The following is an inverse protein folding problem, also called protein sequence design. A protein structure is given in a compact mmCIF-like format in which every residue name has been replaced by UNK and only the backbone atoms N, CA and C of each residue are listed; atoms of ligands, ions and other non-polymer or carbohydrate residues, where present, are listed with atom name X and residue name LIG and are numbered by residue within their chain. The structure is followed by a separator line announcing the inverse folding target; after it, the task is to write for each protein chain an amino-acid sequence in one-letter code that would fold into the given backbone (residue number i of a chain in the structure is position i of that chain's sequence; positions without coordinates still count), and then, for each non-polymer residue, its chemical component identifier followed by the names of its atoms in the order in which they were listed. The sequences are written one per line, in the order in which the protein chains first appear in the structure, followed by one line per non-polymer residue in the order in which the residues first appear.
data_IF_751550350125
#
_entry.id   IF_751550350125
#
_cell.length_a   1.000
_cell.length_b   1.000
_cell.length_c   1.000
_cell.angle_alpha   90.00
_cell.angle_beta   90.00
_cell.angle_gamma   90.00
#
_symmetry.space_group_name_H-M   'P 1'
#
loop_
_entity.id
_entity.type
_entity.pdbx_description
1 polymer ?
#
# COMPACT_ATOMS: atom_id res chain seq x y z
N UNK A 1 7.09 -6.72 -22.40
CA UNK A 1 7.65 -5.27 -21.80
C UNK A 1 7.52 -4.74 -20.47
N UNK A 2 7.99 -3.85 -20.12
CA UNK A 2 8.85 -3.47 -18.34
C UNK A 2 7.69 -2.60 -18.18
N UNK A 3 6.85 -2.40 -17.31
CA UNK A 3 6.48 -1.06 -16.84
C UNK A 3 7.02 -0.48 -15.52
N UNK A 4 7.11 0.76 -15.41
CA UNK A 4 7.61 1.24 -14.19
C UNK A 4 6.90 2.31 -13.63
N UNK A 5 6.45 1.75 -12.50
CA UNK A 5 5.20 2.14 -11.54
C UNK A 5 5.80 2.63 -9.94
N UNK A 6 5.21 3.60 -9.59
CA UNK A 6 5.35 3.93 -8.39
C UNK A 6 4.98 3.25 -7.15
N UNK A 7 5.35 2.72 -6.16
CA UNK A 7 4.90 2.21 -5.24
C UNK A 7 5.29 3.21 -3.47
N UNK A 8 3.95 3.56 -2.99
CA UNK A 8 3.81 4.65 -1.80
C UNK A 8 4.21 3.76 -0.83
N UNK A 9 4.60 4.40 0.46
CA UNK A 9 5.11 3.44 1.39
C UNK A 9 4.71 4.69 2.67
N UNK A 10 3.36 4.78 3.73
CA UNK A 10 2.89 5.09 4.04
C UNK A 10 2.86 5.17 6.02
N UNK A 11 4.06 5.37 6.29
CA UNK A 11 4.21 5.21 8.18
C UNK A 11 4.98 5.89 8.45
N UNK A 12 5.08 6.14 10.08
CA UNK A 12 5.81 7.36 10.60
C UNK A 12 7.00 6.58 11.20
N UNK A 13 7.27 5.67 11.01
CA UNK A 13 8.11 4.49 11.19
C UNK A 13 9.21 4.00 10.07
N UNK A 14 10.22 4.73 10.30
CA UNK A 14 11.35 4.12 8.73
C UNK A 14 11.69 2.61 8.73
N UNK A 15 11.70 1.94 9.67
CA UNK A 15 12.28 0.51 9.82
C UNK A 15 10.78 -0.14 8.94
N UNK A 16 9.59 0.28 9.12
CA UNK A 16 8.31 -0.37 8.43
C UNK A 16 8.98 -0.22 6.69
N UNK A 17 8.83 1.06 6.40
CA UNK A 17 9.16 1.26 5.02
C UNK A 17 9.68 0.60 4.74
N UNK A 18 10.86 0.56 5.38
CA UNK A 18 12.50 -0.19 4.87
C UNK A 18 12.10 -1.52 4.92
N UNK A 19 11.35 -2.62 5.73
CA UNK A 19 10.61 -3.69 5.55
C UNK A 19 9.89 -4.09 4.56
N UNK A 20 8.91 -3.59 4.10
CA UNK A 20 8.36 -3.39 3.00
C UNK A 20 8.52 -2.78 1.91
N UNK A 21 9.48 -2.08 1.80
CA UNK A 21 10.37 -2.00 0.58
C UNK A 21 11.36 -3.48 0.24
N UNK A 22 11.73 -3.70 1.17
CA UNK A 22 13.15 -4.65 0.74
C UNK A 22 11.77 -6.18 0.67
N UNK A 23 10.90 -6.84 1.46
CA UNK A 23 9.95 -7.54 0.93
C UNK A 23 9.59 -7.52 -0.57
N UNK A 24 8.87 -6.27 -0.99
CA UNK A 24 8.69 -5.87 -2.20
C UNK A 24 9.38 -6.44 -3.33
N UNK A 25 10.76 -5.72 -2.90
CA UNK A 25 11.55 -5.66 -3.93
C UNK A 25 12.16 -7.72 -4.00
N UNK A 26 12.58 -8.00 -3.17
CA UNK A 26 12.65 -9.98 -2.84
C UNK A 26 11.62 -10.26 -3.15
N UNK A 27 10.28 -10.52 -3.08
CA UNK A 27 9.22 -11.15 -3.77
C UNK A 27 8.59 -10.88 -5.37
N UNK A 28 9.44 -10.06 -5.74
CA UNK A 28 8.50 -9.75 -7.04
C UNK A 28 8.48 -10.78 -7.96
N UNK A 29 9.80 -11.77 -7.81
CA UNK A 29 9.57 -12.97 -8.52
C UNK A 29 8.45 -13.99 -8.21
N UNK A 30 8.65 -14.32 -7.10
CA UNK A 30 7.63 -15.41 -6.43
C UNK A 30 6.04 -14.77 -7.10
N UNK A 31 5.74 -13.49 -6.96
CA UNK A 31 4.53 -12.92 -6.83
C UNK A 31 4.56 -12.57 -8.47
N UNK A 32 5.10 -12.83 -9.64
CA UNK A 32 5.14 -13.26 -10.80
C UNK A 32 4.72 -11.79 -11.40
N UNK A 33 5.66 -10.94 -10.70
CA UNK A 33 5.51 -9.40 -10.80
C UNK A 33 6.97 -8.77 -11.96
N UNK A 34 7.74 -9.80 -12.01
CA UNK A 34 8.75 -9.18 -12.92
C UNK A 34 8.72 -8.29 -14.14
N UNK A 35 7.63 -8.26 -14.68
CA UNK A 35 7.52 -6.86 -15.33
C UNK A 35 7.83 -5.80 -14.78
N UNK A 36 7.20 -5.61 -13.89
CA UNK A 36 7.02 -4.08 -13.29
C UNK A 36 8.45 -3.36 -12.57
N UNK A 37 8.72 -2.18 -12.66
CA UNK A 37 9.82 -1.79 -12.31
C UNK A 37 9.54 -0.67 -11.43
N UNK A 38 9.34 -0.57 -9.46
CA UNK A 38 9.19 -0.30 -8.93
C UNK A 38 10.01 1.35 -8.87
N UNK A 39 9.47 2.12 -8.49
CA UNK A 39 10.24 3.33 -7.56
C UNK A 39 9.39 3.25 -6.98
N UNK A 40 10.29 3.71 -5.69
CA UNK A 40 9.57 3.80 -4.54
C UNK A 40 9.35 5.27 -3.66
N UNK A 41 8.06 5.78 -2.99
CA UNK A 41 7.87 6.52 -2.90
C UNK A 41 7.88 6.72 -1.22
N UNK A 42 8.62 7.22 -0.02
CA UNK A 42 7.98 7.12 1.25
C UNK A 42 7.13 8.13 1.64
N UNK A 43 6.48 8.37 2.45
CA UNK A 43 5.92 9.59 3.37
C UNK A 43 6.05 8.90 5.03
N UNK A 44 6.18 9.81 5.76
CA UNK A 44 6.15 9.77 7.10
C UNK A 44 4.90 10.06 8.07
N UNK A 45 3.85 11.56 6.97
CA UNK A 45 2.63 12.03 7.28
C UNK A 45 1.78 11.51 6.59
N UNK A 46 0.52 11.95 6.72
CA UNK A 46 -0.75 12.15 5.73
C UNK A 46 -0.05 13.04 5.14
N UNK A 47 -0.19 14.17 5.17
CA UNK A 47 0.15 15.56 4.10
C UNK A 47 1.31 15.31 3.45
N UNK A 48 2.33 14.74 3.92
CA UNK A 48 3.42 14.35 2.54
C UNK A 48 2.76 12.99 1.83
N UNK A 49 2.26 12.35 2.54
CA UNK A 49 1.73 10.85 1.57
C UNK A 49 1.39 11.67 0.40
N UNK A 50 -0.24 12.45 0.92
CA UNK A 50 -1.40 13.31 -0.37
C UNK A 50 -0.61 13.76 -1.15
N UNK A 51 0.73 14.61 -1.13
CA UNK A 51 1.60 15.31 -1.77
C UNK A 51 2.49 14.50 -3.32
N UNK A 52 2.53 12.84 -2.21
CA UNK A 52 3.49 12.45 -3.27
C UNK A 52 2.61 11.27 -4.10
N UNK A 53 1.64 11.23 -3.77
CA UNK A 53 0.38 10.77 -3.89
C UNK A 53 -0.18 11.22 -5.55
N UNK A 54 -0.69 12.68 -5.15
CA UNK A 54 -0.73 13.32 -6.71
C UNK A 54 0.26 13.65 -7.60
N UNK A 55 1.44 14.00 -7.20
CA UNK A 55 2.96 13.94 -8.28
C UNK A 55 3.09 12.79 -8.67
N UNK A 56 3.18 11.48 -7.90
CA UNK A 56 3.96 10.04 -8.48
C UNK A 56 2.45 9.54 -8.97
N UNK A 57 1.61 9.67 -8.62
CA UNK A 57 0.02 8.67 -9.26
C UNK A 57 0.55 7.13 -8.77
N UNK A 58 0.86 6.51 -7.56
CA UNK A 58 1.34 5.22 -7.37
C UNK A 58 -0.28 4.04 -7.79
N UNK A 59 0.40 3.24 -8.54
CA UNK A 59 -1.05 2.35 -8.09
C UNK A 59 -0.81 1.21 -7.26
N UNK A 60 0.05 1.19 -6.61
CA UNK A 60 0.17 0.36 -5.31
C UNK A 60 0.49 1.91 -3.83
N UNK A 61 -0.52 1.08 -2.42
CA UNK A 61 0.22 1.80 -1.67
C UNK A 61 -0.22 1.40 -0.58
N UNK A 62 0.68 1.21 0.32
CA UNK A 62 0.78 0.50 1.72
C UNK A 62 1.40 1.61 2.77
N UNK A 63 -0.46 1.90 3.85
CA UNK A 63 -1.03 2.65 4.43
C UNK A 63 -1.08 2.50 5.66
N UNK A 64 -0.40 3.00 7.11
CA UNK A 64 -0.59 2.70 8.16
C UNK A 64 -1.98 3.70 8.69
N UNK A 65 -2.57 3.15 9.39
CA UNK A 65 -3.90 3.58 10.16
C UNK A 65 -3.56 4.83 11.19
N UNK A 66 -2.44 4.65 11.64
CA UNK A 66 -1.72 5.57 12.31
C UNK A 66 -1.06 6.65 12.03
N UNK A 67 -1.11 7.81 11.72
CA UNK A 67 -0.03 8.63 11.66
C UNK A 67 0.06 9.99 12.41
N UNK A 68 1.00 10.51 12.30
CA UNK A 68 1.22 11.57 13.52
C UNK A 68 -0.18 12.87 13.31
N UNK A 69 -0.13 13.11 11.83
CA UNK A 69 -0.91 14.12 11.68
C UNK A 69 -2.66 14.06 11.19
N UNK A 70 -2.62 13.00 11.30
CA UNK A 70 -4.56 12.08 11.16
C UNK A 70 -4.67 10.69 10.54
N UNK A 71 -5.99 10.26 10.35
CA UNK A 71 -5.80 8.77 10.67
C UNK A 71 -5.44 8.60 9.14
N UNK A 72 -4.90 7.14 9.04
CA UNK A 72 -4.77 6.75 7.90
C UNK A 72 -6.23 6.21 6.93
N UNK A 73 -6.87 6.10 7.62
CA UNK A 73 -8.52 5.75 6.92
C UNK A 73 -8.86 6.90 6.18
N UNK A 74 -9.23 8.03 6.77
CA UNK A 74 -9.37 9.28 5.82
C UNK A 74 -8.34 9.83 4.38
N UNK A 75 -7.37 9.32 4.84
CA UNK A 75 -6.49 9.61 3.86
C UNK A 75 -6.79 8.31 2.81
N UNK A 76 -6.97 7.24 2.74
CA UNK A 76 -7.35 6.08 2.35
C UNK A 76 -8.54 6.66 1.52
N UNK A 77 -9.27 6.96 2.05
CA UNK A 77 -10.71 7.79 1.52
C UNK A 77 -10.39 8.61 0.59
N UNK A 78 -9.24 9.47 0.69
CA UNK A 78 -9.02 10.56 -0.13
C UNK A 78 -7.95 9.97 -1.64
N UNK A 79 -7.70 9.29 -0.98
CA UNK A 79 -6.74 8.26 -2.43
C UNK A 79 -7.66 7.97 -3.42
N UNK A 80 -8.90 6.80 -2.31
CA UNK A 80 -10.11 6.71 -2.97
C UNK A 80 -10.81 7.42 -4.20
N UNK A 81 -10.97 8.52 -3.72
CA UNK A 81 -11.84 9.63 -4.38
C UNK A 81 -11.00 10.05 -5.76
N UNK A 82 -9.64 10.44 -5.10
CA UNK A 82 -8.51 10.51 -6.19
C UNK A 82 -8.25 9.57 -7.62
N UNK A 83 -8.05 8.15 -7.06
CA UNK A 83 -8.01 7.21 -8.11
C UNK A 83 -8.71 5.66 -7.81
N UNK A 84 -10.26 5.50 -8.19
CA UNK A 84 -10.59 4.26 -7.02
C UNK A 84 -9.86 2.94 -7.97
N UNK A 85 -8.82 3.02 -8.75
CA UNK A 85 -7.88 2.08 -9.37
C UNK A 85 -6.77 1.36 -8.69
N UNK A 86 -6.80 2.56 -7.75
CA UNK A 86 -5.35 2.43 -6.72
C UNK A 86 -5.39 1.14 -5.77
N UNK A 87 -4.73 0.80 -6.18
CA UNK A 87 -4.70 -0.45 -5.07
C UNK A 87 -4.20 -0.45 -3.46
N UNK A 88 -5.13 -0.19 -2.20
CA UNK A 88 -4.62 0.14 -0.98
C UNK A 88 -4.09 -0.40 -0.28
N UNK A 89 -3.23 -1.00 0.47
CA UNK A 89 -2.80 -1.69 1.56
C UNK A 89 -3.05 -1.04 3.07
N UNK A 90 -3.81 -1.32 3.59
CA UNK A 90 -3.54 -0.77 4.45
C UNK A 90 -3.05 -1.57 5.96
N UNK A 91 -2.03 -1.17 6.53
CA UNK A 91 -0.51 -2.26 7.33
C UNK A 91 -0.66 -1.45 8.63
N UNK A 92 -1.18 -1.87 9.77
CA UNK A 92 -1.53 -1.15 10.95
C UNK A 92 -1.59 -2.18 12.41
N UNK A 93 -0.93 -1.99 13.43
CA UNK A 93 -0.55 -2.96 14.96
C UNK A 93 -1.83 -2.71 15.48
N UNK A 94 -2.79 -2.02 14.61
CA UNK A 94 -4.27 -2.39 15.89
C UNK A 94 -5.26 -2.81 14.31
N UNK A 95 -5.36 -4.15 14.96
CA UNK A 95 -6.30 -5.43 13.95
C UNK A 95 -7.82 -5.28 15.03
N UNK A 96 -8.47 -4.15 15.24
CA UNK A 96 -9.36 -4.17 15.95
C UNK A 96 -10.76 -4.65 14.71
N UNK A 97 -11.37 -5.39 14.56
CA UNK A 97 -12.66 -5.89 14.22
C UNK A 97 -13.51 -4.21 13.13
N UNK A 98 -13.49 -3.70 13.72
CA UNK A 98 -13.61 -2.35 13.64
C UNK A 98 -12.95 -1.90 12.57
N UNK A 99 -11.64 -1.66 12.84
CA UNK A 99 -10.75 -0.97 11.70
C UNK A 99 -10.53 -1.48 10.66
N UNK A 100 -10.74 -3.05 10.92
CA UNK A 100 -10.85 -4.14 9.45
C UNK A 100 -11.59 -3.62 8.87
N UNK A 101 -13.04 -3.47 8.90
CA UNK A 101 -14.34 -3.81 8.49
C UNK A 101 -14.28 -2.03 7.76
N UNK A 102 -14.15 -0.98 8.69
CA UNK A 102 -13.97 0.14 8.09
C UNK A 102 -12.81 0.91 7.17
N UNK A 103 -11.99 0.07 7.02
CA UNK A 103 -10.81 0.09 5.66
C UNK A 103 -11.40 -0.40 4.49
N UNK A 104 -11.88 -2.06 5.26
CA UNK A 104 -12.51 -2.70 3.95
C UNK A 104 -13.67 -1.69 2.91
N UNK A 105 -14.95 -1.27 4.00
CA UNK A 105 -16.21 -0.26 3.56
C UNK A 105 -15.55 1.17 2.97
N UNK A 106 -14.11 1.40 3.47
CA UNK A 106 -13.52 2.70 2.46
C UNK A 106 -12.72 2.14 1.47
N UNK A 107 -12.81 0.97 1.21
CA UNK A 107 -11.80 0.98 -0.49
C UNK A 107 -10.63 0.36 -0.71
N UNK A 108 -10.18 0.09 1.27
CA UNK A 108 -9.45 -0.93 1.28
C UNK A 108 -8.98 -2.25 0.53
N UNK A 109 -7.86 -2.26 -0.48
CA UNK A 109 -7.80 -3.83 -1.26
C UNK A 109 -7.39 -4.61 -0.42
N UNK A 110 -6.61 -4.47 0.96
CA UNK A 110 -6.08 -5.32 1.74
C UNK A 110 -5.79 -5.20 3.15
N UNK A 111 -5.24 -5.84 3.87
CA UNK A 111 -5.01 -5.51 5.33
C UNK A 111 -3.91 -6.61 6.09
N UNK A 112 -2.96 -5.82 6.26
CA UNK A 112 -2.22 -6.08 7.04
C UNK A 112 -1.89 -5.83 8.74
N UNK A 113 -1.42 -6.85 9.45
CA UNK A 113 -1.52 -6.68 10.49
C UNK A 113 0.00 -6.68 11.07
N UNK A 114 0.30 -6.04 11.70
CA UNK A 114 1.92 -5.98 12.36
C UNK A 114 2.00 -6.36 13.68
N UNK A 115 3.04 -7.19 14.05
CA UNK A 115 4.30 -7.26 12.96
C UNK A 115 3.88 -8.40 11.62
N UNK A 116 4.35 -8.64 10.55
CA UNK A 116 4.07 -9.33 9.39
C UNK A 116 5.11 -10.05 8.98
N UNK A 117 4.61 -10.78 8.15
CA UNK A 117 6.25 -11.88 7.68
C UNK A 117 6.14 -11.52 6.10
N UNK A 118 7.04 -11.95 5.36
CA UNK A 118 7.09 -11.82 4.49
C UNK A 118 5.72 -13.05 2.86
N UNK A 119 5.18 -13.95 3.91
CA UNK A 119 4.14 -14.22 3.63
C UNK A 119 3.30 -13.97 3.34
N UNK A 120 2.90 -12.84 4.19
CA UNK A 120 1.81 -11.88 4.18
C UNK A 120 1.89 -10.89 3.18
N UNK A 121 3.02 -10.23 3.10
CA UNK A 121 3.38 -9.46 2.13
C UNK A 121 2.94 -10.14 0.38
N UNK A 122 3.53 -11.44 0.40
CA UNK A 122 3.08 -12.09 -1.36
C UNK A 122 1.80 -12.50 -1.07
N UNK A 123 1.36 -12.96 -0.17
CA UNK A 123 0.04 -13.22 -0.47
C UNK A 123 -0.78 -11.50 -0.33
N UNK A 124 -0.69 -10.57 -0.49
CA UNK A 124 -1.26 -9.22 -0.98
C UNK A 124 -0.31 -9.04 -2.47
N UNK A 125 0.67 -9.48 -2.84
CA UNK A 125 1.09 -9.12 -4.15
C UNK A 125 0.22 -10.13 -4.75
N UNK A 126 0.07 -11.24 -4.95
CA UNK A 126 -0.64 -12.07 -5.81
C UNK A 126 -2.04 -11.26 -5.49
N UNK A 127 -2.82 -10.56 -4.90
CA UNK A 127 -3.74 -10.10 -5.33
C UNK A 127 -3.83 -8.81 -5.71
N UNK A 128 -3.09 -7.82 -5.75
CA UNK A 128 -2.61 -7.15 -6.39
C UNK A 128 -2.48 -7.37 -7.92
N UNK A 129 -1.52 -8.66 -8.43
CA UNK A 129 -1.62 -8.85 -9.75
C UNK A 129 -2.21 -9.58 -10.23
N UNK A 130 -3.61 -9.80 -9.49
CA UNK A 130 -5.32 -10.68 -9.63
C UNK A 130 -6.36 -9.40 -10.32
N UNK A 131 -5.69 -8.31 -9.32
CA UNK A 131 -6.44 -7.41 -9.69
C UNK A 131 -5.97 -6.42 -10.99
N UNK A 132 -5.23 -6.50 -11.50
CA UNK A 132 -4.15 -5.89 -12.31
C UNK A 132 -4.87 -6.46 -13.44
N UNK A 133 -4.75 -8.25 -13.85
CA UNK A 133 -5.39 -8.51 -14.58
C UNK A 133 -6.36 -8.60 -15.21
N UNK A 134 -7.62 -8.35 -14.14
CA UNK A 134 -8.91 -7.91 -14.32
C UNK A 134 -9.16 -6.25 -14.76
N UNK A 135 -8.24 -5.60 -14.55
CA UNK A 135 -8.54 -4.33 -15.39
C UNK A 135 -7.71 -4.26 -16.60
N UNK A 136 -6.73 -4.82 -17.15
CA UNK A 136 -6.59 -4.90 -18.54
C UNK A 136 -7.57 -5.84 -19.37
#
# INVERSE_FOLDING_TARGET
MRETHTVLLVDDQEFTRQLLQNNLTNLKFEARLEKYIWSYQHASTASQALKLFNLHQPKLVFLDIELPDQSGLILLRRFKEINPECFVVMVSGVSTLVNVKESISSGASSFIVKPFSGEKVLSVLNKFRQSRAKVS
#
